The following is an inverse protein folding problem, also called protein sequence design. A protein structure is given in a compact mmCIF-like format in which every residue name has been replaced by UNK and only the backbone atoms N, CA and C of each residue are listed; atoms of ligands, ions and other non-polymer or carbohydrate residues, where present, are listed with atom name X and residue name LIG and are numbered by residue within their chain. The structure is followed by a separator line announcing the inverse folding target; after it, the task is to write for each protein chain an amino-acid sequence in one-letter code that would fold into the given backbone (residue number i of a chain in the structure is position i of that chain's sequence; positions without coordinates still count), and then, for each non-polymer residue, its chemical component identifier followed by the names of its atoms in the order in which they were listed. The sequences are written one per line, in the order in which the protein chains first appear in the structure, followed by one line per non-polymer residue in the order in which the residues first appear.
data_IF_871757628971
#
_entry.id   IF_871757628971
#
_cell.length_a   1.000
_cell.length_b   1.000
_cell.length_c   1.000
_cell.angle_alpha   90.00
_cell.angle_beta   90.00
_cell.angle_gamma   90.00
#
_symmetry.space_group_name_H-M   'P 1'
#
loop_
_entity.id
_entity.type
_entity.pdbx_description
1 polymer ?
#
# COMPACT_ATOMS: atom_id res chain seq x y z
N UNK A 1 13.02 -5.53 -1.37
CA UNK A 1 13.64 -5.48 0.10
C UNK A 1 14.92 -5.52 -0.40
N UNK A 2 15.67 -4.28 0.18
CA UNK A 2 17.50 -4.20 -0.04
C UNK A 2 17.45 -4.59 -1.19
N UNK A 3 16.96 -3.57 -2.09
CA UNK A 3 17.17 -3.74 -3.57
C UNK A 3 16.70 -5.03 -4.72
N UNK A 4 16.11 -5.51 -3.80
CA UNK A 4 15.62 -6.62 -4.36
C UNK A 4 13.94 -7.15 -4.58
N UNK A 5 13.05 -7.18 -5.62
CA UNK A 5 11.86 -7.65 -5.69
C UNK A 5 11.36 -8.84 -4.56
N UNK A 6 10.79 -8.94 -3.94
CA UNK A 6 10.54 -10.28 -3.31
C UNK A 6 8.99 -10.59 -3.51
N UNK A 7 8.16 -10.41 -4.43
CA UNK A 7 6.92 -10.36 -4.09
C UNK A 7 6.15 -9.44 -5.49
N UNK A 8 5.54 -10.17 -6.31
CA UNK A 8 4.62 -9.43 -7.46
C UNK A 8 3.00 -10.03 -7.62
N UNK A 9 2.11 -9.47 -7.72
CA UNK A 9 0.81 -9.94 -7.82
C UNK A 9 -0.02 -8.79 -8.55
N UNK A 10 -0.90 -9.60 -9.29
CA UNK A 10 -2.18 -8.57 -9.60
C UNK A 10 -3.28 -9.29 -8.43
N UNK A 11 -3.79 -8.21 -8.13
CA UNK A 11 -5.11 -8.15 -7.23
C UNK A 11 -6.17 -7.88 -7.83
N UNK A 12 -6.34 -7.68 -9.41
CA UNK A 12 -7.45 -7.85 -10.36
C UNK A 12 -7.71 -9.80 -10.31
N UNK A 13 -6.82 -10.50 -10.61
CA UNK A 13 -6.26 -11.70 -10.82
C UNK A 13 -7.86 -12.57 -10.38
N UNK A 14 -8.15 -14.05 -10.62
CA UNK A 14 -8.89 -15.17 -10.13
C UNK A 14 -8.31 -15.67 -8.86
N UNK A 15 -6.68 -15.71 -9.01
CA UNK A 15 -6.03 -16.34 -7.82
C UNK A 15 -5.89 -15.34 -6.96
N UNK A 16 -5.77 -14.38 -6.98
CA UNK A 16 -5.99 -13.28 -6.10
C UNK A 16 -7.11 -13.37 -5.30
N UNK A 17 -8.10 -13.73 -5.83
CA UNK A 17 -9.58 -13.34 -5.39
C UNK A 17 -10.00 -15.09 -4.08
N UNK A 18 -8.75 -16.26 -4.97
CA UNK A 18 -9.60 -16.97 -4.26
C UNK A 18 -8.48 -16.91 -2.75
N UNK A 19 -7.20 -16.71 -3.12
CA UNK A 19 -6.48 -16.62 -1.83
C UNK A 19 -7.08 -15.53 -0.90
N UNK A 20 -7.83 -14.38 -0.98
CA UNK A 20 -8.09 -13.80 -0.24
C UNK A 20 -9.53 -14.56 0.42
N UNK A 21 -10.30 -15.13 -0.24
CA UNK A 21 -11.67 -15.88 0.29
C UNK A 21 -11.16 -16.88 1.20
N UNK A 22 -9.47 -17.34 1.53
CA UNK A 22 -8.79 -18.32 1.93
C UNK A 22 -8.23 -17.84 3.29
N UNK A 23 -8.32 -16.91 3.63
CA UNK A 23 -7.45 -15.57 4.59
C UNK A 23 -8.36 -15.37 5.74
N UNK A 24 -8.03 -14.57 6.41
CA UNK A 24 -8.50 -14.32 7.68
C UNK A 24 -8.80 -13.22 7.03
N UNK A 25 -9.19 -12.73 6.35
CA UNK A 25 -9.29 -10.89 5.50
C UNK A 25 -10.95 -11.42 4.69
N UNK A 26 -11.51 -12.94 4.51
CA UNK A 26 -12.36 -13.32 4.00
C UNK A 26 -13.95 -12.68 4.54
N UNK A 27 -13.62 -12.65 5.67
CA UNK A 27 -14.68 -11.98 6.14
C UNK A 27 -15.01 -10.14 6.44
N UNK A 28 -13.83 -9.81 5.25
CA UNK A 28 -13.72 -8.24 5.53
C UNK A 28 -14.35 -7.81 3.35
N UNK A 29 -15.47 -7.22 3.65
CA UNK A 29 -16.20 -7.35 2.03
C UNK A 29 -15.64 -6.40 0.89
N UNK A 30 -14.84 -5.14 1.81
CA UNK A 30 -14.16 -4.12 1.33
C UNK A 30 -12.55 -4.65 0.82
N UNK A 31 -11.95 -5.47 1.64
CA UNK A 31 -10.84 -5.67 1.68
C UNK A 31 -10.36 -6.01 0.43
N UNK A 32 -8.70 -5.36 -0.28
CA UNK A 32 -8.19 -5.12 -1.38
C UNK A 32 -9.50 -4.59 -2.27
N UNK A 33 -10.40 -4.11 -2.39
CA UNK A 33 -11.51 -4.09 -3.54
C UNK A 33 -11.63 -2.49 -3.62
N UNK A 34 -10.72 -1.31 -2.81
CA UNK A 34 -11.13 0.11 -3.26
C UNK A 34 -9.78 0.56 -4.23
N UNK A 35 -10.23 1.68 -4.93
CA UNK A 35 -8.79 1.61 -5.80
C UNK A 35 -7.67 2.75 -5.55
N UNK A 36 -8.22 3.47 -3.96
CA UNK A 36 -7.56 4.31 -3.58
C UNK A 36 -7.69 4.13 -1.83
N UNK A 37 -6.58 4.72 -1.16
CA UNK A 37 -6.79 4.47 0.75
C UNK A 37 -5.75 4.94 1.00
N UNK A 38 -5.72 4.97 2.45
CA UNK A 38 -4.48 5.33 3.00
C UNK A 38 -3.46 4.58 3.26
N UNK A 39 -1.82 4.73 3.40
CA UNK A 39 -0.49 4.34 3.68
C UNK A 39 -0.73 4.39 5.40
N UNK A 40 -0.36 2.62 5.87
CA UNK A 40 -0.41 2.92 7.40
C UNK A 40 0.72 2.45 7.64
N UNK A 41 1.50 2.48 8.64
CA UNK A 41 2.47 1.92 9.33
C UNK A 41 1.80 1.33 10.75
N UNK A 42 1.83 0.51 10.98
CA UNK A 42 1.70 -0.33 11.98
C UNK A 42 2.03 -0.68 12.96
N UNK A 43 1.47 -0.47 13.88
CA UNK A 43 2.24 -0.78 15.37
C UNK A 43 1.43 -2.02 16.37
N UNK A 44 2.38 -2.77 17.07
CA UNK A 44 2.02 -4.33 17.47
C UNK A 44 2.35 -4.05 18.71
N UNK A 45 2.80 -3.63 19.64
CA UNK A 45 3.18 -3.37 20.96
C UNK A 45 5.08 -3.80 21.19
N UNK A 46 5.80 -3.63 19.98
CA UNK A 46 7.22 -3.07 20.25
C UNK A 46 7.57 -2.13 19.31
N UNK A 47 9.05 -1.68 19.85
CA UNK A 47 9.18 -0.35 18.81
C UNK A 47 9.83 -0.69 17.45
N UNK A 48 9.34 0.49 16.66
CA UNK A 48 10.04 0.43 15.50
C UNK A 48 10.04 1.90 15.38
N UNK A 49 11.26 2.12 14.59
CA UNK A 49 12.04 3.30 13.91
C UNK A 49 11.68 3.41 12.68
N UNK A 50 11.00 4.60 11.65
CA UNK A 50 11.55 4.62 10.35
C UNK A 50 11.61 6.29 10.13
N UNK A 51 12.43 6.00 8.79
CA UNK A 51 13.12 7.33 8.52
C UNK A 51 12.52 6.94 7.01
N UNK A 52 13.23 8.57 6.01
CA UNK A 52 13.29 8.51 5.22
C UNK A 52 12.05 8.31 4.41
N UNK A 53 10.85 8.38 4.64
CA UNK A 53 9.51 7.61 3.94
C UNK A 53 9.61 8.76 2.70
N UNK A 54 9.21 8.21 1.39
CA UNK A 54 9.12 9.14 -0.03
C UNK A 54 8.33 8.00 -0.76
N UNK A 55 7.17 8.72 -1.33
CA UNK A 55 5.91 8.38 -2.64
C UNK A 55 6.23 8.60 -3.77
N UNK A 56 6.65 7.89 -4.68
CA UNK A 56 6.79 8.54 -6.13
C UNK A 56 5.27 7.86 -6.46
N UNK A 57 4.42 9.01 -7.08
CA UNK A 57 3.21 8.87 -7.60
C UNK A 57 3.24 8.88 -9.04
N UNK A 58 3.07 7.25 -9.98
CA UNK A 58 3.21 7.38 -11.50
C UNK A 58 2.87 9.06 -11.75
N UNK A 59 3.24 9.57 -12.81
CA UNK A 59 2.19 11.01 -13.78
C UNK A 59 2.67 12.06 -12.88
N UNK A 60 2.88 12.06 -11.93
CA UNK A 60 3.06 13.19 -11.16
C UNK A 60 3.78 13.91 -11.25
N UNK A 61 3.86 15.22 -11.85
CA UNK A 61 4.78 16.03 -11.81
C UNK A 61 5.70 17.10 -9.77
N UNK A 62 7.21 17.09 -10.23
CA UNK A 62 7.44 17.73 -8.90
C UNK A 62 6.69 19.05 -8.93
N UNK A 63 6.53 19.63 -9.68
CA UNK A 63 5.91 21.19 -9.93
C UNK A 63 4.60 20.92 -8.58
N UNK A 64 3.55 19.91 -8.81
CA UNK A 64 2.76 19.61 -7.79
C UNK A 64 2.77 19.05 -6.84
N UNK A 65 4.08 18.86 -6.50
CA UNK A 65 4.13 18.40 -5.00
C UNK A 65 3.91 20.11 -3.94
N UNK A 66 5.18 20.96 -4.75
CA UNK A 66 5.21 21.95 -3.93
C UNK A 66 4.17 23.41 -3.42
N UNK A 67 3.28 23.03 -4.82
CA UNK A 67 1.89 24.06 -4.52
C UNK A 67 1.09 23.99 -3.25
N UNK A 68 1.08 22.27 -2.62
CA UNK A 68 0.22 22.19 -1.85
C UNK A 68 1.21 22.26 -0.16
N UNK A 69 2.26 22.54 0.12
CA UNK A 69 2.69 22.50 1.21
C UNK A 69 3.33 24.14 1.60
N UNK A 70 2.57 25.01 0.85
CA UNK A 70 2.44 26.02 1.16
C UNK A 70 0.82 26.95 1.64
N UNK A 71 -0.13 26.07 1.71
CA UNK A 71 -1.81 26.52 2.19
C UNK A 71 -1.57 25.45 3.13
#
# INVERSE_FOLDING_TARGET
MNGVRVLDCDMGSEDFRARVARSKFRDCPRFARVPEGHIVLQHHGTDAWFADIRIDIPGRKEADVRRRASE
#
